data_IF_979650167340
#
_entry.id   IF_979650167340
#
_cell.length_a   1.000
_cell.length_b   1.000
_cell.length_c   1.000
_cell.angle_alpha   90.00
_cell.angle_beta   90.00
_cell.angle_gamma   90.00
#
_symmetry.space_group_name_H-M   'P 1'
#
loop_
_entity.id
_entity.type
_entity.pdbx_description
1 polymer ?
#
# COMPACT_ATOMS: atom_id res chain seq x y z
N UNK A 1 -6.07 -5.27 -11.32
CA UNK A 1 -5.52 -4.71 -10.07
C UNK A 1 -6.03 -5.31 -8.95
N UNK A 2 -7.15 -4.75 -7.99
CA UNK A 2 -7.80 -5.07 -7.01
C UNK A 2 -7.72 -6.56 -6.60
N UNK A 3 -8.24 -7.50 -7.60
CA UNK A 3 -8.38 -8.75 -7.26
C UNK A 3 -6.84 -9.20 -7.22
N UNK A 4 -5.79 -8.89 -7.83
CA UNK A 4 -4.29 -9.05 -7.58
C UNK A 4 -3.79 -8.64 -6.65
N UNK A 5 -4.02 -7.76 -6.16
CA UNK A 5 -3.99 -7.33 -4.49
C UNK A 5 -4.11 -7.96 -3.38
N UNK A 6 -5.41 -7.85 -3.37
CA UNK A 6 -6.60 -8.96 -2.13
C UNK A 6 -5.98 -10.39 -2.38
N UNK A 7 -4.64 -10.99 -3.24
CA UNK A 7 -4.62 -12.43 -3.48
C UNK A 7 -3.15 -12.47 -2.32
N UNK A 8 -2.84 -11.26 -1.93
CA UNK A 8 -1.99 -10.99 -1.17
C UNK A 8 -1.20 -10.06 -0.05
N UNK A 9 -2.77 -9.04 0.18
CA UNK A 9 -3.15 -8.27 1.21
C UNK A 9 -4.09 -8.77 2.04
N UNK A 10 -4.16 -9.41 2.84
CA UNK A 10 -5.27 -9.91 4.28
C UNK A 10 -5.77 -9.06 4.99
N UNK A 11 -5.03 -7.73 4.13
CA UNK A 11 -6.18 -6.55 5.23
C UNK A 11 -7.67 -6.19 4.86
N UNK A 12 -8.00 -4.71 5.57
CA UNK A 12 -9.42 -4.53 5.24
C UNK A 12 -9.63 -4.23 3.51
N UNK A 13 -10.93 -4.50 3.16
CA UNK A 13 -10.96 -4.34 1.25
C UNK A 13 -11.03 -2.82 1.09
N UNK A 14 -12.00 -2.14 2.35
CA UNK A 14 -11.70 -0.17 2.54
C UNK A 14 -9.99 -0.10 2.31
N UNK A 15 -8.96 -0.73 2.59
CA UNK A 15 -7.50 -0.31 2.89
C UNK A 15 -7.13 -0.22 0.95
N UNK A 16 -7.36 -0.96 0.36
CA UNK A 16 -7.21 -1.67 -1.00
C UNK A 16 -8.14 -0.69 -2.28
N UNK A 17 -9.49 -0.18 -1.32
CA UNK A 17 -10.66 0.76 -2.30
C UNK A 17 -9.94 2.35 -2.32
N UNK A 18 -9.53 2.67 -1.31
CA UNK A 18 -8.70 4.25 -0.73
C UNK A 18 -7.38 4.17 -1.17
N UNK A 19 -6.37 3.40 -1.08
CA UNK A 19 -5.28 3.05 -1.78
C UNK A 19 -5.40 3.46 -3.45
N UNK A 20 -6.66 2.77 -4.36
CA UNK A 20 -6.45 2.83 -5.92
C UNK A 20 -7.28 3.73 -5.90
N UNK A 21 -7.95 4.79 -4.89
CA UNK A 21 -8.61 5.99 -5.03
C UNK A 21 -7.36 6.48 -5.40
N UNK A 22 -6.95 7.05 -4.54
CA UNK A 22 -5.26 7.68 -4.30
C UNK A 22 -4.46 7.86 -5.30
N UNK A 23 -4.46 6.45 -5.85
CA UNK A 23 -3.33 6.31 -6.85
C UNK A 23 -3.78 6.87 -8.09
N UNK A 24 -5.46 6.72 -8.40
CA UNK A 24 -5.80 6.82 -9.70
C UNK A 24 -6.18 8.54 -9.52
N UNK A 25 -5.80 8.81 -8.36
CA UNK A 25 -6.36 10.29 -8.23
C UNK A 25 -5.00 11.27 -8.09
N UNK A 26 -3.48 10.49 -8.30
CA UNK A 26 -2.74 11.30 -8.12
C UNK A 26 -2.38 11.71 -6.64
N UNK A 27 -3.18 11.13 -5.54
CA UNK A 27 -2.56 11.87 -4.06
C UNK A 27 -1.33 10.56 -3.42
N UNK A 28 -1.46 11.29 -2.09
CA UNK A 28 -0.58 10.54 -1.37
C UNK A 28 -1.79 9.30 -0.05
N UNK A 29 -1.54 8.88 -0.08
CA UNK A 29 -2.23 7.92 1.05
C UNK A 29 -1.31 7.39 2.58
N UNK A 30 -1.52 8.32 3.56
CA UNK A 30 -1.57 8.11 4.81
C UNK A 30 -2.00 6.97 5.77
N UNK A 31 -1.56 5.70 5.71
CA UNK A 31 -2.04 4.09 6.73
C UNK A 31 -2.00 4.32 8.26
N UNK A 32 -2.64 4.88 9.07
CA UNK A 32 -2.57 4.55 10.55
C UNK A 32 -3.40 3.72 11.01
N UNK A 33 -2.46 2.53 11.40
CA UNK A 33 -2.91 1.18 12.07
C UNK A 33 -1.24 0.72 12.68
N UNK A 34 -1.58 -0.20 13.56
CA UNK A 34 -1.16 -1.17 14.05
C UNK A 34 -0.11 -1.52 13.13
N UNK A 35 1.67 -1.72 13.65
CA UNK A 35 2.73 -2.60 13.83
C UNK A 35 2.24 -3.80 12.99
N UNK A 36 2.64 -4.48 11.85
CA UNK A 36 2.63 -5.70 11.21
C UNK A 36 1.45 -6.21 10.49
N UNK A 37 0.34 -5.33 10.04
CA UNK A 37 -0.97 -5.36 9.06
C UNK A 37 -0.71 -5.50 7.69
N UNK A 38 0.35 -5.79 7.15
CA UNK A 38 0.76 -5.45 5.79
C UNK A 38 1.00 -4.56 5.08
N UNK A 39 0.92 -3.36 5.61
CA UNK A 39 1.48 -1.97 4.54
C UNK A 39 2.21 -2.31 3.69
N UNK A 40 3.21 -3.01 3.81
CA UNK A 40 4.69 -2.90 2.73
C UNK A 40 4.20 -3.95 2.33
N UNK A 41 3.34 -5.08 2.35
CA UNK A 41 2.78 -6.08 1.30
C UNK A 41 1.80 -5.25 0.71
N UNK A 42 0.84 -4.16 1.13
CA UNK A 42 -0.22 -3.33 0.27
C UNK A 42 0.95 -2.77 -0.66
N UNK A 43 1.66 -1.92 -0.58
CA UNK A 43 2.12 -0.99 -1.03
C UNK A 43 3.28 -1.75 -2.32
N UNK A 44 3.69 -2.71 -1.81
CA UNK A 44 4.48 -3.93 -2.79
C UNK A 44 3.57 -4.49 -3.85
N UNK A 45 2.02 -4.61 -3.96
CA UNK A 45 1.47 -5.39 -4.29
C UNK A 45 1.03 -4.39 -5.74
N UNK A 46 0.48 -3.21 -5.02
CA UNK A 46 0.02 -2.17 -6.16
C UNK A 46 1.44 -1.62 -6.79
N UNK A 47 2.36 -1.92 -6.49
CA UNK A 47 3.45 -1.71 -7.21
C UNK A 47 3.78 -2.71 -8.23
N UNK A 48 3.71 -3.78 -8.12
CA UNK A 48 3.95 -4.96 -9.03
C UNK A 48 2.63 -4.96 -9.73
N UNK A 49 1.02 -4.68 -9.60
CA UNK A 49 -0.03 -4.28 -10.57
C UNK A 49 0.01 -3.76 -11.45
N UNK A 50 1.12 -2.52 -11.40
CA UNK A 50 0.73 -1.43 -12.41
C UNK A 50 2.40 -1.23 -13.01
N UNK A 51 3.26 -2.71 -12.41
CA UNK A 51 4.67 -2.13 -13.34
C UNK A 51 5.63 -1.02 -13.00
N UNK A 52 5.56 -0.70 -11.48
CA UNK A 52 6.10 0.65 -11.40
C UNK A 52 7.25 0.15 -10.30
N UNK A 53 8.20 0.63 -9.69
CA UNK A 53 9.32 0.60 -9.13
C UNK A 53 8.93 0.71 -7.90
N UNK A 54 8.99 -0.20 -6.44
CA UNK A 54 8.82 -0.10 -5.00
C UNK A 54 10.44 0.71 -4.12
N UNK A 55 10.19 1.39 -3.28
CA UNK A 55 11.34 2.32 -2.87
C UNK A 55 10.49 2.28 -1.57
N UNK A 56 10.86 1.89 -0.36
CA UNK A 56 10.74 2.42 1.65
C UNK A 56 11.96 2.51 1.67
N UNK A 57 11.37 3.69 2.63
CA UNK A 57 12.44 4.86 3.94
C UNK A 57 11.84 4.42 4.65
N UNK A 58 12.40 3.73 5.35
CA UNK A 58 12.26 3.80 7.43
C UNK A 58 12.25 5.30 7.96
N UNK A 59 11.25 5.93 8.58
CA UNK A 59 11.95 6.81 8.92
C UNK A 59 12.40 6.20 10.72
N UNK A 60 13.54 6.58 11.34
CA UNK A 60 13.94 6.35 12.62
C UNK A 60 13.62 7.66 13.54
N UNK A 61 14.10 7.56 14.68
CA UNK A 61 13.77 8.87 15.29
C UNK A 61 15.43 9.28 15.54
N UNK A 62 16.17 8.66 15.06
CA UNK A 62 17.80 9.50 15.42
C UNK A 62 18.28 9.89 13.78
N UNK A 63 18.35 11.25 13.81
CA UNK A 63 18.02 12.27 12.82
C UNK A 63 16.88 12.66 12.31
#
# INVERSE_FOLDING_TARGET
MRANIERVFLGHPQTVSHTLIALLGRGHLLIEDVPGVGKTVLARAVARSIDCNFARIQLTPDL
#
